data_IF_325300181711
#
_entry.id   IF_325300181711
#
_cell.length_a   1.000
_cell.length_b   1.000
_cell.length_c   1.000
_cell.angle_alpha   90.00
_cell.angle_beta   90.00
_cell.angle_gamma   90.00
#
_symmetry.space_group_name_H-M   'P 1'
#
loop_
_entity.id
_entity.type
_entity.pdbx_description
1 polymer ?
#
# COMPACT_ATOMS: atom_id res chain seq x y z
N UNK A 1 38.83 1.14 -6.09
CA UNK A 1 37.45 0.34 -6.04
C UNK A 1 36.85 0.45 -4.78
N UNK A 2 36.24 1.48 -4.06
CA UNK A 2 35.83 1.99 -2.87
C UNK A 2 34.03 0.84 -2.88
N UNK A 3 34.35 -0.19 -1.72
CA UNK A 3 33.56 -1.51 -1.49
C UNK A 3 33.33 -1.03 -0.04
N UNK A 4 32.09 -0.81 0.36
CA UNK A 4 31.24 -0.83 1.38
C UNK A 4 30.15 -1.57 1.84
N UNK A 5 29.77 -2.13 2.89
CA UNK A 5 28.49 -2.63 3.33
C UNK A 5 27.61 -1.94 3.87
N UNK A 6 26.48 -1.44 3.53
CA UNK A 6 25.29 -0.89 4.32
C UNK A 6 24.21 -1.66 5.04
N UNK A 7 24.51 -2.10 6.47
CA UNK A 7 23.67 -2.69 6.48
C UNK A 7 22.38 -2.47 7.27
N UNK A 8 21.15 -3.71 7.55
CA UNK A 8 19.94 -2.70 7.68
C UNK A 8 19.31 -1.63 6.96
N UNK A 9 19.74 -1.83 5.44
CA UNK A 9 18.56 -0.76 4.65
C UNK A 9 17.17 -1.09 4.53
N UNK A 10 16.53 -0.27 4.37
CA UNK A 10 15.45 -0.59 4.44
C UNK A 10 14.35 -0.54 2.70
N UNK A 11 13.87 -1.75 2.55
CA UNK A 11 12.74 -2.04 0.95
C UNK A 11 11.93 -1.30 1.39
N UNK A 12 11.27 -0.37 -0.03
CA UNK A 12 9.92 0.28 -0.12
C UNK A 12 9.22 -0.75 -0.82
N UNK A 13 9.43 -1.67 -1.38
CA UNK A 13 8.91 -2.24 -2.73
C UNK A 13 7.68 -2.98 -2.34
N UNK A 14 7.43 -3.42 -1.20
CA UNK A 14 6.28 -3.78 -0.44
C UNK A 14 5.62 -3.75 0.65
N UNK A 15 4.91 -3.84 1.31
CA UNK A 15 4.10 -3.40 2.34
C UNK A 15 4.51 -4.47 3.93
N UNK A 16 5.79 -4.86 3.54
CA UNK A 16 6.78 -6.11 4.08
C UNK A 16 7.63 -4.81 4.81
N UNK A 17 7.47 -4.09 3.74
CA UNK A 17 9.37 -2.97 4.19
C UNK A 17 10.06 -3.54 5.31
N UNK A 18 11.03 -4.58 4.64
CA UNK A 18 11.65 -5.07 5.07
C UNK A 18 13.27 -4.12 5.34
N UNK A 19 13.40 -4.11 6.52
CA UNK A 19 14.75 -3.34 7.14
C UNK A 19 16.03 -3.94 7.80
N UNK A 20 16.33 -5.14 7.04
CA UNK A 20 17.38 -6.08 7.06
C UNK A 20 18.06 -6.33 6.65
N UNK A 21 18.29 -5.60 5.51
CA UNK A 21 18.79 -5.88 4.05
C UNK A 21 20.29 -5.44 4.18
N UNK A 22 21.10 -5.87 3.24
CA UNK A 22 22.41 -5.27 3.60
C UNK A 22 22.78 -5.28 1.67
N UNK A 23 22.96 -3.94 2.29
CA UNK A 23 23.84 -3.42 0.65
C UNK A 23 24.84 -3.63 0.47
N UNK A 24 25.58 -4.51 -0.45
CA UNK A 24 27.06 -4.31 -1.05
C UNK A 24 26.85 -3.19 -2.09
N UNK A 25 28.28 -2.56 -2.04
CA UNK A 25 28.24 -1.24 -3.12
C UNK A 25 29.78 -1.43 -3.36
N UNK A 26 29.98 -0.86 -5.07
CA UNK A 26 31.36 -0.72 -5.20
C UNK A 26 30.98 0.45 -6.29
N UNK A 27 32.09 1.69 -5.93
CA UNK A 27 32.15 2.72 -6.46
C UNK A 27 30.33 3.41 -6.83
N UNK A 28 30.14 3.34 -5.50
CA UNK A 28 28.56 4.34 -5.38
C UNK A 28 27.66 3.25 -5.86
N UNK A 29 27.61 2.12 -6.87
CA UNK A 29 26.63 1.79 -6.82
C UNK A 29 26.61 0.51 -6.28
N UNK A 30 24.92 -0.08 -6.47
CA UNK A 30 24.80 -1.58 -5.35
C UNK A 30 24.88 -2.32 -6.30
N UNK A 31 25.83 -3.46 -5.71
CA UNK A 31 25.95 -4.55 -6.66
C UNK A 31 25.66 -5.96 -6.32
N UNK A 32 25.15 -5.80 -4.78
CA UNK A 32 24.33 -7.27 -4.14
C UNK A 32 23.87 -6.54 -3.15
N UNK A 33 22.40 -7.13 -2.84
CA UNK A 33 21.11 -6.90 -2.01
C UNK A 33 21.62 -8.09 -1.52
N UNK A 34 21.73 -8.85 0.01
CA UNK A 34 21.79 -9.25 0.90
C UNK A 34 20.21 -9.71 1.40
N UNK A 35 19.43 -10.38 1.67
CA UNK A 35 18.32 -10.96 2.40
C UNK A 35 17.19 -10.35 1.75
N UNK A 36 17.31 -9.71 -0.13
CA UNK A 36 16.41 -8.87 -0.61
C UNK A 36 15.98 -10.31 -1.46
N UNK A 37 14.21 -9.95 -1.67
CA UNK A 37 12.85 -10.79 -2.96
C UNK A 37 13.66 -9.94 -3.60
N UNK A 38 12.86 -11.07 -4.83
CA UNK A 38 12.92 -10.12 -6.22
C UNK A 38 12.58 -8.82 -6.28
N UNK A 39 11.46 -8.70 -5.77
CA UNK A 39 10.76 -7.65 -5.60
C UNK A 39 11.98 -6.12 -5.03
N UNK A 40 12.74 -6.70 -3.85
CA UNK A 40 13.11 -5.82 -3.06
C UNK A 40 14.79 -5.63 -4.04
N UNK A 41 15.33 -6.74 -4.93
CA UNK A 41 16.22 -6.62 -5.82
C UNK A 41 15.81 -5.63 -7.25
N UNK A 42 15.04 -5.23 -7.40
CA UNK A 42 13.98 -4.56 -8.32
C UNK A 42 14.51 -3.73 -7.96
N UNK A 43 13.77 -2.77 -6.03
CA UNK A 43 14.23 -1.43 -5.91
C UNK A 43 15.57 -1.02 -5.78
N UNK A 44 16.40 -2.09 -5.33
CA UNK A 44 17.97 -1.38 -4.83
C UNK A 44 18.98 -1.40 -6.45
N UNK A 45 18.50 -2.28 -7.11
CA UNK A 45 19.11 -2.29 -8.69
C UNK A 45 18.58 -1.49 -9.36
N UNK A 46 17.25 -1.10 -9.61
CA UNK A 46 16.74 0.17 -10.54
C UNK A 46 17.61 1.80 -9.71
N UNK A 47 18.39 1.75 -8.79
CA UNK A 47 18.74 2.89 -7.69
C UNK A 47 19.97 3.30 -9.26
N UNK A 48 19.58 4.67 -9.65
CA UNK A 48 20.91 5.29 -10.59
C UNK A 48 20.82 7.06 -9.51
N UNK A 49 21.90 6.94 -8.58
CA UNK A 49 22.47 7.81 -8.14
C UNK A 49 22.72 8.59 -8.74
N UNK A 50 23.96 8.23 -9.77
CA UNK A 50 24.49 9.30 -10.88
C UNK A 50 23.81 10.11 -11.50
N UNK A 51 22.78 10.34 -11.89
CA UNK A 51 21.69 11.12 -12.62
C UNK A 51 22.02 12.82 -12.43
N UNK A 52 22.76 13.21 -13.47
CA UNK A 52 23.00 14.57 -13.59
C UNK A 52 21.52 15.49 -13.69
N UNK A 53 20.41 15.02 -13.56
CA UNK A 53 19.22 15.59 -14.55
C UNK A 53 18.45 15.72 -12.95
N UNK A 54 18.19 17.11 -12.62
CA UNK A 54 17.44 17.01 -11.39
C UNK A 54 15.86 17.60 -11.64
N UNK A 55 15.99 18.30 -13.17
CA UNK A 55 14.55 17.88 -13.04
C UNK A 55 14.25 18.47 -15.18
N UNK A 56 13.02 18.31 -15.31
CA UNK A 56 12.97 18.47 -16.75
C UNK A 56 11.66 19.59 -17.28
N UNK A 57 11.50 20.41 -18.04
CA UNK A 57 10.58 21.55 -18.45
C UNK A 57 10.38 20.90 -19.56
N UNK A 58 8.86 20.42 -20.10
CA UNK A 58 8.02 19.89 -21.51
C UNK A 58 9.79 19.24 -22.06
N UNK A 59 9.70 18.27 -21.17
CA UNK A 59 10.62 16.85 -21.60
C UNK A 59 12.77 17.69 -21.96
N UNK A 60 12.55 18.85 -21.16
CA UNK A 60 14.45 19.37 -21.64
C UNK A 60 14.65 19.28 -20.35
N UNK A 61 15.53 19.14 -20.30
CA UNK A 61 16.62 19.55 -19.00
C UNK A 61 16.41 20.79 -18.70
N UNK A 62 15.92 21.13 -17.12
CA UNK A 62 16.03 22.56 -16.56
C UNK A 62 16.30 22.67 -15.13
N UNK A 63 16.60 24.16 -14.61
CA UNK A 63 17.10 23.68 -13.18
C UNK A 63 15.94 23.53 -12.28
N UNK A 64 16.31 23.29 -11.00
CA UNK A 64 15.35 22.91 -10.17
C UNK A 64 14.41 24.17 -9.91
N UNK A 65 14.37 25.40 -10.02
CA UNK A 65 14.15 26.72 -9.74
C UNK A 65 13.27 27.11 -10.74
N UNK A 66 13.42 26.96 -12.06
CA UNK A 66 12.88 26.61 -13.30
C UNK A 66 11.67 25.87 -13.29
N UNK A 67 11.92 24.62 -12.74
CA UNK A 67 11.02 23.69 -12.60
C UNK A 67 9.96 23.96 -11.53
N UNK A 68 10.75 24.45 -10.34
CA UNK A 68 9.87 24.59 -9.30
C UNK A 68 8.73 26.03 -10.10
N UNK A 69 8.89 26.93 -10.40
CA UNK A 69 8.13 28.26 -10.77
C UNK A 69 7.14 27.65 -11.93
N UNK A 70 7.55 26.35 -13.08
CA UNK A 70 6.38 26.22 -13.84
C UNK A 70 5.32 24.73 -13.22
N UNK A 71 6.12 24.35 -12.10
CA UNK A 71 5.17 23.71 -11.47
C UNK A 71 3.92 24.38 -10.70
N UNK A 72 4.74 25.47 -9.78
CA UNK A 72 3.58 26.29 -8.89
C UNK A 72 2.97 27.21 -9.60
N UNK A 73 3.16 27.67 -11.39
CA UNK A 73 2.42 28.33 -11.80
C UNK A 73 1.43 27.70 -12.57
N UNK A 74 1.54 25.70 -12.95
CA UNK A 74 0.56 25.11 -13.14
C UNK A 74 -0.53 24.67 -12.37
N UNK A 75 0.00 24.67 -11.24
CA UNK A 75 -0.83 24.34 -9.64
C UNK A 75 -1.91 25.71 -9.74
N UNK A 76 -1.52 26.87 -9.62
CA UNK A 76 -1.88 28.25 -8.90
C UNK A 76 -3.17 28.20 -9.86
N UNK A 77 -3.22 27.62 -11.76
CA UNK A 77 -3.91 28.13 -12.42
C UNK A 77 -5.44 26.84 -13.04
N UNK A 78 -4.67 26.04 -11.67
CA UNK A 78 -5.89 24.98 -11.76
C UNK A 78 -7.26 25.32 -11.25
N UNK A 79 -8.62 25.03 -11.53
CA UNK A 79 -9.68 25.52 -11.02
C UNK A 79 -9.65 24.15 -9.38
N UNK A 80 -9.09 22.88 -10.11
CA UNK A 80 -9.43 21.73 -9.54
C UNK A 80 -7.99 20.89 -9.12
N UNK A 81 -7.06 21.29 -8.84
CA UNK A 81 -5.56 20.60 -9.04
C UNK A 81 -5.88 18.93 -8.10
N UNK A 82 -5.59 18.10 -8.88
CA UNK A 82 -4.97 16.87 -8.17
C UNK A 82 -3.80 16.21 -7.45
N UNK A 83 -3.44 15.70 -6.50
CA UNK A 83 -2.68 15.65 -5.63
C UNK A 83 -2.53 14.05 -6.13
N UNK A 84 -1.58 12.98 -6.21
CA UNK A 84 -1.93 11.66 -6.01
C UNK A 84 -0.41 10.24 -6.00
N UNK A 85 -0.81 9.93 -5.08
CA UNK A 85 0.28 8.57 -5.58
C UNK A 85 0.90 8.46 -3.87
N UNK A 86 1.90 8.78 -3.11
CA UNK A 86 2.30 9.15 -2.08
C UNK A 86 2.41 7.73 -1.15
N UNK A 87 2.51 6.45 -2.47
CA UNK A 87 2.88 5.21 -1.15
C UNK A 87 3.99 4.68 -1.68
N UNK A 88 4.74 5.10 -2.53
CA UNK A 88 6.42 5.27 -1.87
C UNK A 88 7.35 6.17 -1.31
N UNK A 89 6.11 7.40 -1.40
CA UNK A 89 7.19 8.47 -0.43
C UNK A 89 7.43 8.09 1.47
N UNK A 90 8.00 9.49 1.95
CA UNK A 90 8.38 9.15 3.30
C UNK A 90 7.30 9.62 4.03
N UNK A 91 6.93 9.65 4.92
CA UNK A 91 5.82 10.68 6.04
C UNK A 91 5.93 11.66 6.24
N UNK A 92 7.16 12.20 5.89
CA UNK A 92 7.34 13.65 5.80
C UNK A 92 7.05 14.45 4.37
N UNK A 93 7.23 13.56 2.86
CA UNK A 93 6.44 13.39 2.34
C UNK A 93 5.10 13.89 1.70
N UNK A 94 4.62 12.83 2.48
CA UNK A 94 3.26 12.97 2.42
C UNK A 94 2.45 14.00 3.24
N UNK A 95 3.00 14.65 4.50
CA UNK A 95 2.72 15.80 5.00
C UNK A 95 2.70 16.57 4.49
N UNK A 96 3.94 16.83 3.37
CA UNK A 96 4.17 17.99 2.80
C UNK A 96 3.10 18.50 1.81
N UNK A 97 3.04 17.06 0.55
CA UNK A 97 2.15 17.13 0.18
C UNK A 97 0.57 17.35 0.27
N UNK A 98 -0.01 17.44 1.39
CA UNK A 98 -0.96 17.30 1.99
C UNK A 98 -1.48 18.96 2.68
N UNK A 99 -0.27 19.12 3.24
CA UNK A 99 -0.16 20.96 2.93
C UNK A 99 -0.33 21.28 2.05
N UNK A 100 0.21 21.49 0.66
CA UNK A 100 0.39 21.39 -0.77
C UNK A 100 -0.69 21.38 -0.94
N UNK A 101 -2.05 20.53 -0.88
CA UNK A 101 -2.98 20.43 -1.44
C UNK A 101 -4.34 21.56 -0.39
N UNK A 102 -4.14 21.31 0.67
CA UNK A 102 -4.56 22.51 1.53
C UNK A 102 -4.47 24.15 1.40
N UNK A 103 -3.16 24.21 1.21
CA UNK A 103 -2.75 25.25 0.44
C UNK A 103 -3.36 26.18 -0.66
N UNK A 104 -3.61 25.05 -1.46
CA UNK A 104 -4.46 25.28 -2.91
C UNK A 104 -5.70 25.14 -3.02
N UNK A 105 -6.02 24.49 -2.03
CA UNK A 105 -7.45 24.12 -1.97
C UNK A 105 -7.97 23.12 -3.32
N UNK A 106 -6.84 22.45 -3.51
CA UNK A 106 -7.20 20.86 -4.37
C UNK A 106 -7.31 19.63 -3.71
N UNK A 107 -7.84 18.73 -4.28
CA UNK A 107 -7.81 17.36 -3.78
C UNK A 107 -6.57 16.54 -3.77
N UNK A 108 -6.49 15.65 -2.35
CA UNK A 108 -5.68 14.80 -2.65
C UNK A 108 -5.99 13.82 -2.34
N UNK A 109 -5.28 12.69 -3.03
CA UNK A 109 -5.38 11.03 -2.93
C UNK A 109 -4.60 10.22 -2.60
N UNK A 110 -4.78 8.81 -2.77
CA UNK A 110 -3.62 8.22 -2.56
C UNK A 110 -3.53 6.55 -3.26
N UNK A 111 -2.67 5.76 -3.66
CA UNK A 111 -2.96 4.80 -3.92
C UNK A 111 -4.06 3.84 -3.11
N UNK A 112 -3.73 4.06 -1.84
CA UNK A 112 -4.83 3.28 -1.36
C UNK A 112 -6.04 3.42 -1.71
N UNK A 113 -6.82 4.02 -2.26
CA UNK A 113 -8.39 4.68 -2.53
C UNK A 113 -8.46 3.39 -3.35
N UNK A 114 -7.21 3.25 -4.64
CA UNK A 114 -8.25 2.20 -5.20
C UNK A 114 -8.04 0.69 -4.98
N UNK A 115 -6.88 0.80 -4.17
CA UNK A 115 -6.60 -0.86 -3.49
C UNK A 115 -7.44 -1.37 -2.27
N UNK A 116 -7.38 -0.49 -1.11
CA UNK A 116 -7.72 -0.84 0.24
C UNK A 116 -8.63 0.42 1.14
N UNK A 117 -9.27 1.03 0.02
CA UNK A 117 -9.98 2.22 -0.17
C UNK A 117 -11.18 1.36 0.88
N UNK A 118 -11.58 0.62 0.06
CA UNK A 118 -12.85 -0.42 1.02
C UNK A 118 -12.03 -1.28 2.35
N UNK A 119 -11.41 -1.20 2.68
CA UNK A 119 -10.81 -2.07 3.65
C UNK A 119 -11.00 -0.54 4.98
N UNK A 120 -10.88 0.25 4.37
CA UNK A 120 -10.90 1.62 5.30
C UNK A 120 -12.38 1.85 6.25
N UNK A 121 -13.08 1.53 4.86
CA UNK A 121 -14.51 1.95 4.76
C UNK A 121 -15.07 0.54 5.80
N UNK A 122 -14.78 -0.57 5.42
CA UNK A 122 -15.30 -1.66 6.04
C UNK A 122 -15.05 -1.72 7.34
N UNK A 123 -13.06 -1.10 7.94
CA UNK A 123 -13.00 -0.86 9.62
C UNK A 123 -14.27 0.23 10.01
N UNK A 124 -14.35 1.08 9.44
CA UNK A 124 -14.76 2.21 9.34
C UNK A 124 -16.52 1.83 10.20
N UNK A 125 -17.10 1.04 9.90
CA UNK A 125 -18.46 0.23 10.21
C UNK A 125 -18.45 -0.71 11.36
N UNK A 126 -17.60 -1.24 11.28
CA UNK A 126 -17.46 -2.17 12.24
C UNK A 126 -16.15 -2.47 13.30
N UNK A 127 -15.50 -1.78 12.93
CA UNK A 127 -13.79 -1.30 13.80
C UNK A 127 -13.17 -2.51 13.23
N UNK A 128 -11.88 -2.84 14.16
CA UNK A 128 -10.67 -3.85 13.21
C UNK A 128 -10.13 -4.39 14.30
N UNK A 129 -9.50 -5.91 14.44
CA UNK A 129 -8.91 -6.54 15.22
C UNK A 129 -7.67 -6.54 14.87
N UNK A 130 -6.70 -6.13 14.89
CA UNK A 130 -5.37 -6.57 14.10
C UNK A 130 -3.93 -6.83 15.07
N UNK A 131 -2.96 -6.72 14.55
CA UNK A 131 -1.55 -7.11 15.44
C UNK A 131 -0.59 -7.16 14.51
N UNK A 132 0.71 -6.58 15.13
CA UNK A 132 2.06 -6.68 14.81
C UNK A 132 2.32 -7.63 13.92
N UNK A 133 3.53 -7.78 13.09
CA UNK A 133 3.83 -8.82 12.40
C UNK A 133 4.76 -9.56 13.30
N UNK A 134 5.20 -8.85 14.54
CA UNK A 134 6.19 -9.36 15.29
C UNK A 134 5.32 -10.67 16.32
N UNK A 135 4.10 -10.36 16.56
CA UNK A 135 3.02 -11.04 16.94
C UNK A 135 2.88 -12.37 16.25
N UNK A 136 2.76 -11.89 14.74
CA UNK A 136 2.49 -13.26 14.10
C UNK A 136 3.34 -14.11 14.11
N UNK A 137 4.53 -13.07 14.34
CA UNK A 137 6.32 -14.44 14.29
C UNK A 137 5.84 -15.15 15.02
N UNK A 138 5.57 -14.64 16.33
CA UNK A 138 5.89 -15.48 17.81
C UNK A 138 4.63 -16.00 18.61
N UNK A 139 3.55 -16.15 18.00
CA UNK A 139 2.41 -16.38 18.44
C UNK A 139 1.13 -17.22 17.33
N UNK A 140 1.32 -16.52 16.06
CA UNK A 140 0.14 -16.82 15.33
C UNK A 140 0.64 -18.63 14.65
N UNK A 141 -0.26 -19.45 15.11
CA UNK A 141 -0.63 -20.88 14.76
C UNK A 141 -1.42 -21.38 13.55
N UNK A 142 -2.34 -20.39 12.77
CA UNK A 142 -3.17 -20.74 12.13
C UNK A 142 -3.22 -19.33 11.22
N UNK A 143 -2.72 -19.24 10.12
CA UNK A 143 -2.35 -18.42 9.26
C UNK A 143 -3.68 -18.15 7.93
N UNK A 144 -4.75 -17.65 7.43
CA UNK A 144 -5.72 -17.76 6.69
C UNK A 144 -5.35 -16.54 6.21
N UNK A 145 -4.89 -16.59 4.35
CA UNK A 145 -4.41 -16.01 3.20
C UNK A 145 -6.13 -15.97 2.43
N UNK A 146 -6.56 -14.77 2.63
CA UNK A 146 -7.89 -14.48 1.50
C UNK A 146 -7.45 -13.96 0.70
N UNK A 147 -8.16 -13.87 -0.78
CA UNK A 147 -7.73 -13.19 -2.37
C UNK A 147 -6.41 -12.46 -1.94
N UNK A 148 -5.78 -13.37 -1.70
CA UNK A 148 -3.93 -12.81 -1.96
C UNK A 148 -3.23 -13.70 -2.15
N UNK A 149 -2.02 -13.20 -3.01
CA UNK A 149 -1.40 -14.14 -3.07
C UNK A 149 1.20 -13.91 -2.90
N UNK A 150 0.66 -13.80 -1.61
CA UNK A 150 2.29 -13.06 -1.03
C UNK A 150 3.33 -13.87 -1.64
N UNK A 151 3.30 -15.17 -2.19
CA UNK A 151 4.46 -15.81 -2.66
C UNK A 151 4.79 -14.81 -3.81
N UNK A 152 3.94 -14.38 -4.47
CA UNK A 152 4.41 -13.15 -5.60
C UNK A 152 4.69 -11.88 -5.00
N UNK A 153 3.25 -11.02 -4.46
CA UNK A 153 3.20 -9.93 -3.47
C UNK A 153 4.25 -9.56 -2.97
N UNK A 154 4.21 -10.25 -2.13
CA UNK A 154 5.06 -10.29 -0.47
C UNK A 154 6.15 -11.72 -0.30
N UNK A 155 7.37 -11.39 -1.19
CA UNK A 155 7.86 -12.94 -1.47
C UNK A 155 8.39 -13.09 0.18
N UNK A 156 9.01 -12.23 0.73
CA UNK A 156 9.42 -12.07 2.38
C UNK A 156 8.26 -13.01 3.55
N UNK A 157 7.33 -12.43 2.88
CA UNK A 157 6.22 -12.74 3.82
C UNK A 157 6.13 -13.95 4.88
N UNK A 158 6.33 -15.14 4.30
CA UNK A 158 6.29 -16.31 4.42
C UNK A 158 7.39 -16.62 5.63
N UNK A 159 8.73 -16.42 4.66
CA UNK A 159 9.66 -16.90 5.38
C UNK A 159 10.37 -15.70 6.51
N UNK A 160 10.01 -14.33 6.75
CA UNK A 160 10.31 -13.31 7.80
C UNK A 160 9.64 -13.49 9.02
N UNK A 161 8.39 -13.16 8.46
CA UNK A 161 7.08 -12.84 9.49
C UNK A 161 6.26 -13.95 9.63
N UNK A 162 5.42 -14.43 8.96
CA UNK A 162 4.52 -15.35 8.92
C UNK A 162 4.89 -16.83 9.22
N UNK A 163 4.95 -17.80 8.28
CA UNK A 163 5.02 -19.06 8.03
C UNK A 163 6.48 -19.87 8.05
N UNK A 164 7.10 -19.87 8.15
CA UNK A 164 8.79 -20.42 8.68
C UNK A 164 9.25 -19.97 9.76
N UNK A 165 9.34 -19.02 10.07
CA UNK A 165 9.94 -18.49 11.17
C UNK A 165 9.90 -19.28 12.18
N UNK A 166 11.00 -19.47 13.50
CA UNK A 166 10.15 -19.76 14.66
C UNK A 166 10.35 -18.68 15.45
N UNK A 167 9.20 -19.26 16.58
CA UNK A 167 8.80 -18.28 17.11
C UNK A 167 8.73 -18.43 18.90
N UNK A 168 8.21 -17.31 19.74
CA UNK A 168 8.40 -17.89 21.09
C UNK A 168 7.50 -19.09 21.45
N UNK A 169 5.84 -19.13 20.87
CA UNK A 169 5.08 -19.88 21.14
C UNK A 169 4.72 -20.64 20.17
N UNK A 170 5.40 -20.78 19.32
CA UNK A 170 5.80 -21.74 18.16
C UNK A 170 7.36 -21.72 17.88
N UNK A 171 8.23 -22.64 18.58
CA UNK A 171 9.42 -23.21 17.86
C UNK A 171 9.88 -23.83 17.12
N UNK A 172 8.43 -24.51 17.28
CA UNK A 172 8.74 -25.63 15.80
C UNK A 172 8.62 -25.01 14.57
N UNK A 173 8.53 -23.29 14.48
CA UNK A 173 8.13 -22.92 13.14
C UNK A 173 6.87 -23.33 12.43
N UNK A 174 7.51 -23.88 10.80
CA UNK A 174 6.75 -23.99 10.23
C UNK A 174 5.43 -25.56 10.64
N UNK A 175 6.25 -25.85 11.48
CA UNK A 175 5.88 -27.68 11.90
C UNK A 175 4.79 -27.31 13.02
N UNK A 176 4.58 -25.69 13.54
CA UNK A 176 3.65 -25.98 14.72
C UNK A 176 2.24 -24.85 14.08
N UNK A 177 2.65 -24.51 12.22
CA UNK A 177 1.42 -24.06 11.75
C UNK A 177 0.70 -24.10 10.55
N UNK A 178 -0.56 -23.88 10.66
CA UNK A 178 -1.75 -24.17 9.76
C UNK A 178 -1.45 -22.93 8.85
N UNK A 179 -1.73 -22.91 7.50
CA UNK A 179 -1.80 -21.92 6.16
C UNK A 179 -2.77 -22.54 5.26
N UNK A 180 -3.71 -21.99 5.72
CA UNK A 180 -5.07 -21.93 4.46
C UNK A 180 -4.94 -21.34 3.76
N UNK A 181 -5.54 -21.08 2.37
CA UNK A 181 -5.39 -19.92 1.55
C UNK A 181 -6.75 -20.50 0.96
N UNK A 182 -7.63 -19.19 0.85
CA UNK A 182 -9.11 -18.60 0.09
C UNK A 182 -9.10 -18.06 -0.86
N UNK A 183 -9.10 -18.60 -1.86
CA UNK A 183 -8.94 -17.23 -3.43
C UNK A 183 -10.13 -18.32 -4.12
N UNK A 184 -10.48 -18.09 -5.19
CA UNK A 184 -11.04 -18.34 -6.64
C UNK A 184 -10.33 -18.92 -7.60
N UNK A 185 -9.03 -19.04 -7.66
CA UNK A 185 -8.13 -19.62 -8.18
C UNK A 185 -6.59 -20.66 -8.04
N UNK A 186 -6.30 -21.57 -8.45
CA UNK A 186 -4.86 -21.69 -7.86
C UNK A 186 -3.81 -20.69 -8.18
N UNK A 187 -3.43 -20.40 -7.02
CA UNK A 187 -2.39 -19.50 -7.14
C UNK A 187 -0.99 -20.17 -6.69
N UNK A 188 0.63 -19.77 -6.96
CA UNK A 188 1.52 -19.99 -6.14
C UNK A 188 1.56 -20.02 -4.92
N UNK A 189 0.63 -19.31 -4.41
CA UNK A 189 0.30 -19.00 -2.68
C UNK A 189 -0.69 -20.54 -2.13
N UNK A 190 -1.00 -20.96 -2.96
CA UNK A 190 -2.24 -22.14 -2.86
C UNK A 190 -1.48 -23.47 -2.53
N UNK A 191 -0.62 -23.43 -3.27
CA UNK A 191 0.52 -24.29 -3.90
C UNK A 191 1.44 -24.33 -3.08
N UNK A 192 1.95 -23.27 -2.01
CA UNK A 192 2.33 -23.35 -0.78
C UNK A 192 1.77 -23.43 0.20
N UNK A 193 0.13 -23.54 0.65
CA UNK A 193 -0.31 -23.89 1.94
C UNK A 193 -0.65 -24.90 2.14
N UNK A 194 -0.95 -25.47 2.98
CA UNK A 194 -1.33 -26.78 3.87
C UNK A 194 -3.04 -27.26 3.05
N UNK A 195 -3.85 -25.84 3.30
CA UNK A 195 -5.24 -26.48 2.66
C UNK A 195 -5.35 -25.14 1.35
N UNK A 196 -6.24 -25.44 0.77
CA UNK A 196 -6.69 -24.38 -0.59
C UNK A 196 -8.07 -24.65 -0.52
N UNK A 197 -8.66 -23.62 -0.23
CA UNK A 197 -10.48 -23.25 -0.10
C UNK A 197 -10.70 -23.15 -1.23
N UNK A 198 -11.05 -23.43 -2.60
CA UNK A 198 -11.43 -22.34 -3.83
C UNK A 198 -13.05 -22.40 -3.72
N UNK A 199 -13.17 -21.14 -3.98
CA UNK A 199 -14.53 -20.30 -3.75
C UNK A 199 -14.86 -19.62 -4.90
N UNK A 200 -15.71 -19.63 -5.69
CA UNK A 200 -16.73 -19.32 -6.53
C UNK A 200 -16.45 -17.75 -6.45
N UNK A 201 -16.49 -16.63 -7.68
CA UNK A 201 -16.16 -15.08 -8.02
C UNK A 201 -17.24 -14.47 -7.07
N UNK A 202 -17.01 -13.74 -6.15
CA UNK A 202 -17.61 -12.74 -5.94
C UNK A 202 -18.67 -13.63 -5.11
N UNK A 203 -18.37 -14.43 -4.07
CA UNK A 203 -19.22 -14.97 -2.87
C UNK A 203 -18.20 -15.04 -1.54
N UNK A 204 -17.49 -14.09 -1.82
CA UNK A 204 -16.76 -13.51 -0.29
C UNK A 204 -17.59 -13.38 0.96
N UNK A 205 -18.66 -12.53 0.57
CA UNK A 205 -19.66 -12.11 1.35
C UNK A 205 -20.30 -13.11 2.19
N UNK A 206 -21.00 -14.00 0.94
CA UNK A 206 -21.84 -15.09 1.74
C UNK A 206 -20.69 -16.09 2.49
N UNK A 207 -19.81 -16.60 2.15
CA UNK A 207 -18.99 -17.10 2.99
C UNK A 207 -18.66 -16.71 4.18
N UNK A 208 -17.93 -15.46 4.19
CA UNK A 208 -17.92 -14.97 5.37
C UNK A 208 -19.03 -14.70 6.63
N UNK A 209 -19.97 -14.78 5.69
CA UNK A 209 -21.68 -14.61 7.15
C UNK A 209 -21.89 -15.67 6.87
N UNK A 210 -21.59 -16.63 6.52
CA UNK A 210 -21.87 -18.45 6.55
C UNK A 210 -21.16 -18.52 7.70
N UNK A 211 -19.83 -18.52 7.60
CA UNK A 211 -18.69 -18.68 8.47
C UNK A 211 -18.76 -18.01 10.15
N UNK A 212 -19.39 -16.73 10.04
CA UNK A 212 -19.97 -16.03 10.88
C UNK A 212 -21.54 -16.57 11.73
N UNK A 213 -22.00 -17.39 11.37
CA UNK A 213 -23.33 -18.06 11.61
C UNK A 213 -22.79 -19.42 12.21
N UNK A 214 -21.94 -20.15 11.84
CA UNK A 214 -21.71 -21.27 12.59
C UNK A 214 -21.12 -20.98 13.45
N UNK A 215 -19.90 -20.18 13.95
CA UNK A 215 -19.43 -19.67 15.06
C UNK A 215 -20.22 -19.06 16.11
N UNK A 216 -21.43 -18.33 15.62
CA UNK A 216 -22.36 -18.16 16.43
C UNK A 216 -23.39 -19.30 16.97
N UNK A 217 -23.16 -20.23 16.52
CA UNK A 217 -24.09 -21.40 16.28
C UNK A 217 -25.83 -21.03 16.07
N UNK A 218 -25.52 -20.29 14.99
CA UNK A 218 -26.90 -19.80 14.16
C UNK A 218 -27.46 -21.17 13.13
N UNK A 219 -28.20 -21.18 12.60
CA UNK A 219 -28.85 -21.66 11.68
C UNK A 219 -28.04 -20.84 10.26
N UNK A 220 -27.67 -21.85 9.72
CA UNK A 220 -26.85 -21.67 8.25
C UNK A 220 -27.69 -22.02 6.87
N UNK A 221 -28.17 -20.63 6.32
CA UNK A 221 -28.65 -20.35 5.21
C UNK A 221 -27.94 -21.19 4.37
N UNK A 222 -28.62 -22.75 3.43
CA UNK A 222 -28.19 -23.20 2.55
C UNK A 222 -28.04 -22.44 1.22
N UNK A 223 -28.42 -21.51 1.11
CA UNK A 223 -28.43 -20.90 -0.04
C UNK A 223 -27.62 -20.31 -0.26
N UNK A 224 -26.64 -19.28 0.37
CA UNK A 224 -26.04 -18.82 0.52
C UNK A 224 -24.54 -19.53 0.79
N UNK A 225 -24.46 -20.67 1.74
CA UNK A 225 -23.64 -21.88 1.63
C UNK A 225 -23.52 -22.23 0.16
N UNK A 226 -24.53 -23.05 -0.57
CA UNK A 226 -24.70 -23.17 -2.32
C UNK A 226 -23.58 -22.32 -2.98
N UNK A 227 -24.05 -20.72 -3.04
CA UNK A 227 -23.37 -20.12 -3.98
C UNK A 227 -21.59 -19.90 -3.64
N UNK A 228 -21.56 -20.61 -2.33
CA UNK A 228 -19.87 -20.23 -2.61
C UNK A 228 -19.21 -21.66 -3.04
N UNK A 229 -19.64 -22.36 -3.66
CA UNK A 229 -19.17 -23.57 -3.85
C UNK A 229 -18.91 -25.01 -2.99
N UNK A 230 -18.88 -24.11 -2.05
CA UNK A 230 -18.57 -25.23 -0.42
C UNK A 230 -19.42 -26.20 0.38
N UNK A 231 -19.12 -27.04 1.10
CA UNK A 231 -19.88 -28.18 1.28
C UNK A 231 -20.20 -27.03 2.76
N UNK A 232 -21.01 -27.67 4.23
CA UNK A 232 -21.73 -27.25 5.06
C UNK A 232 -20.33 -27.94 6.10
N UNK A 233 -19.96 -29.58 5.72
CA UNK A 233 -18.65 -29.67 6.07
C UNK A 233 -17.03 -29.09 5.95
N UNK A 234 -17.23 -28.31 4.89
CA UNK A 234 -15.68 -27.58 4.19
C UNK A 234 -15.82 -26.42 5.50
N UNK A 235 -17.33 -26.10 5.42
CA UNK A 235 -17.21 -24.38 5.98
C UNK A 235 -17.01 -24.72 8.10
N UNK A 236 -17.79 -26.07 7.97
CA UNK A 236 -17.54 -26.09 9.75
C UNK A 236 -16.35 -26.56 10.29
N UNK A 237 -15.37 -27.58 9.15
CA UNK A 237 -14.10 -27.43 9.92
C UNK A 237 -13.17 -26.02 9.48
N UNK A 238 -13.49 -25.19 8.88
CA UNK A 238 -12.64 -24.50 8.64
C UNK A 238 -13.18 -23.59 9.52
N UNK A 239 -14.15 -23.63 10.42
CA UNK A 239 -14.52 -22.96 12.13
C UNK A 239 -14.07 -23.94 12.88
N UNK A 240 -14.26 -25.04 12.98
CA UNK A 240 -13.43 -25.65 13.98
C UNK A 240 -12.19 -25.11 14.41
N UNK A 241 -10.96 -25.38 13.10
CA UNK A 241 -9.78 -24.48 13.26
C UNK A 241 -9.37 -23.93 13.54
N UNK A 242 -10.55 -22.63 13.23
CA UNK A 242 -10.25 -21.03 13.50
C UNK A 242 -10.61 -21.15 15.20
N UNK A 243 -11.37 -21.81 16.02
CA UNK A 243 -11.87 -21.62 16.84
C UNK A 243 -11.15 -22.38 17.62
N UNK A 244 -10.63 -23.47 17.31
CA UNK A 244 -9.13 -24.32 18.10
C UNK A 244 -7.77 -23.92 18.14
N UNK A 245 -7.33 -23.10 17.28
CA UNK A 245 -6.23 -22.13 17.52
C UNK A 245 -5.77 -21.08 18.37
N UNK A 246 -4.71 -21.11 18.64
CA UNK A 246 -4.12 -20.28 20.25
C UNK A 246 -3.76 -18.80 19.98
N UNK A 247 -3.50 -18.54 18.24
CA UNK A 247 -3.62 -16.85 17.86
C UNK A 247 -3.74 -17.14 16.17
N UNK A 248 -4.87 -16.82 15.54
CA UNK A 248 -5.14 -17.22 14.55
C UNK A 248 -5.22 -15.87 13.64
N UNK A 249 -4.58 -15.70 12.76
CA UNK A 249 -4.36 -14.30 11.58
C UNK A 249 -5.16 -14.48 10.14
N UNK A 250 -5.99 -13.67 10.10
CA UNK A 250 -6.55 -13.39 8.50
C UNK A 250 -5.25 -12.27 7.72
N UNK A 251 -5.16 -13.12 6.88
CA UNK A 251 -4.23 -11.99 5.58
C UNK A 251 -5.09 -12.06 4.36
N UNK A 252 -5.57 -10.40 4.27
CA UNK A 252 -6.62 -10.31 3.07
C UNK A 252 -5.71 -9.49 2.02
N UNK A 253 -5.86 -9.36 0.49
CA UNK A 253 -5.60 -8.80 -0.04
C UNK A 253 -6.90 -8.34 -1.08
N UNK A 254 -6.69 -7.56 -2.35
CA UNK A 254 -7.11 -7.01 -3.01
C UNK A 254 -8.23 -7.73 -3.63
N UNK A 255 -8.12 -9.09 -3.75
CA UNK A 255 -8.82 -10.23 -3.94
C UNK A 255 -10.30 -10.07 -3.31
N UNK A 256 -10.04 -9.14 -1.89
CA UNK A 256 -11.43 -9.58 -1.08
C UNK A 256 -11.39 -8.06 -0.97
N UNK A 257 -10.99 -7.14 -1.31
CA UNK A 257 -11.56 -5.62 -1.50
C UNK A 257 -12.06 -5.10 -2.21
N UNK A 258 -11.61 -5.45 -3.68
CA UNK A 258 -11.96 -4.87 -4.72
C UNK A 258 -13.01 -5.66 -5.86
N UNK A 259 -13.50 -6.87 -5.17
CA UNK A 259 -15.04 -8.20 -5.64
C UNK A 259 -15.75 -7.29 -5.25
N UNK A 260 -17.19 -7.87 -5.52
CA UNK A 260 -18.33 -7.89 -5.35
C UNK A 260 -18.67 -7.53 -3.93
N UNK A 261 -19.06 -6.61 -3.45
CA UNK A 261 -19.47 -6.41 -2.12
C UNK A 261 -18.30 -5.24 -1.33
N UNK A 262 -16.96 -5.15 -2.35
CA UNK A 262 -16.16 -4.71 -1.60
C UNK A 262 -16.33 -4.00 -0.23
N UNK A 263 -16.15 -3.25 0.05
CA UNK A 263 -16.25 -2.74 1.80
C UNK A 263 -17.03 -3.56 2.52
N UNK A 264 -18.12 -4.26 2.34
CA UNK A 264 -19.20 -5.15 3.32
C UNK A 264 -18.36 -6.59 3.08
N UNK A 265 -17.73 -7.11 2.13
CA UNK A 265 -16.88 -8.01 2.26
C UNK A 265 -15.46 -7.65 3.60
N UNK A 266 -15.03 -6.77 3.40
CA UNK A 266 -13.76 -6.47 4.70
C UNK A 266 -14.73 -6.34 6.41
N UNK A 267 -15.51 -5.60 5.99
CA UNK A 267 -16.75 -5.45 7.39
C UNK A 267 -16.98 -6.88 7.59
N UNK A 268 -16.94 -7.97 6.61
CA UNK A 268 -17.75 -9.46 7.26
C UNK A 268 -16.56 -10.09 7.76
N UNK A 269 -15.07 -9.78 7.33
CA UNK A 269 -14.24 -10.25 7.87
C UNK A 269 -13.91 -9.91 9.12
N UNK A 270 -14.10 -8.64 10.04
CA UNK A 270 -13.46 -7.78 10.95
C UNK A 270 -14.78 -8.58 11.31
N UNK A 271 -15.79 -8.16 11.35
CA UNK A 271 -17.40 -9.12 12.27
C UNK A 271 -16.94 -10.67 12.45
N UNK A 272 -16.19 -11.30 11.26
CA UNK A 272 -16.22 -12.60 11.62
C UNK A 272 -15.25 -12.68 12.88
N UNK A 273 -14.05 -11.87 12.25
CA UNK A 273 -12.26 -11.40 13.28
C UNK A 273 -13.13 -11.21 15.02
N UNK A 274 -13.86 -10.62 14.96
CA UNK A 274 -14.38 -10.19 16.43
C UNK A 274 -15.28 -11.56 17.41
N UNK A 275 -15.89 -12.18 16.22
CA UNK A 275 -17.02 -13.29 17.18
C UNK A 275 -15.76 -14.66 17.35
N UNK A 276 -14.32 -14.59 16.94
CA UNK A 276 -13.24 -15.56 16.86
C UNK A 276 -12.94 -15.32 17.73
N UNK A 277 -12.95 -14.17 18.60
CA UNK A 277 -12.11 -13.27 19.76
C UNK A 277 -12.82 -13.94 20.84
N UNK A 278 -14.38 -14.03 21.25
CA UNK A 278 -15.11 -14.82 21.79
C UNK A 278 -14.40 -16.24 22.49
N UNK A 279 -14.08 -16.65 21.48
CA UNK A 279 -13.16 -18.44 21.63
C UNK A 279 -11.83 -18.46 21.79
N UNK A 280 -10.78 -17.53 20.87
CA UNK A 280 -9.62 -17.54 20.98
C UNK A 280 -9.01 -16.46 20.83
N UNK A 281 -7.84 -15.76 20.11
CA UNK A 281 -7.31 -14.55 19.75
C UNK A 281 -7.39 -15.17 18.28
N UNK A 282 -7.95 -13.85 17.61
CA UNK A 282 -7.80 -14.12 16.21
C UNK A 282 -7.71 -12.44 15.91
N UNK A 283 -6.81 -12.05 14.35
CA UNK A 283 -6.79 -10.44 13.93
C UNK A 283 -6.55 -10.52 12.63
N UNK A 284 -7.15 -9.49 11.84
CA UNK A 284 -6.89 -9.31 10.60
C UNK A 284 -6.06 -8.65 9.77
N UNK A 285 -5.16 -8.48 9.27
CA UNK A 285 -4.16 -7.47 8.61
C UNK A 285 -4.28 -7.67 6.99
N UNK A 286 -4.63 -6.22 6.45
CA UNK A 286 -4.44 -6.33 4.97
C UNK A 286 -3.28 -6.32 4.25
N UNK A 287 -2.89 -6.72 3.62
CA UNK A 287 -2.05 -7.49 2.36
C UNK A 287 -1.57 -5.74 1.73
N UNK A 288 -0.66 -4.98 1.88
CA UNK A 288 -0.28 -3.59 1.37
C UNK A 288 0.69 -3.68 0.25
N UNK A 289 -0.13 -3.30 -0.72
CA UNK A 289 0.64 -3.33 -1.97
C UNK A 289 2.32 -2.47 -1.97
N UNK A 290 2.43 -1.40 -1.56
CA UNK A 290 3.17 -0.61 -1.42
C UNK A 290 4.03 -0.34 -0.21
N UNK A 291 5.34 0.45 -0.12
CA UNK A 291 5.77 0.23 1.35
C UNK A 291 5.60 1.06 1.96
N UNK A 292 4.73 2.52 1.99
CA UNK A 292 4.46 3.46 2.72
C UNK A 292 2.74 3.83 2.26
N UNK A 293 2.29 2.97 1.67
CA UNK A 293 0.56 3.31 1.59
C UNK A 293 0.13 3.17 3.40
N UNK A 294 0.49 2.55 4.29
CA UNK A 294 -0.52 2.99 5.76
C UNK A 294 0.06 3.93 5.96
N UNK A 295 1.53 4.10 5.90
CA UNK A 295 2.09 5.75 5.93
C UNK A 295 1.50 7.33 5.36
N UNK A 296 1.27 7.18 4.47
CA UNK A 296 0.07 7.41 3.49
C UNK A 296 -1.58 7.85 4.14
N UNK A 297 -1.89 6.79 4.40
CA UNK A 297 -2.98 6.55 5.05
C UNK A 297 -3.46 7.55 6.16
N UNK A 298 -2.32 7.35 7.40
CA UNK A 298 -2.11 7.70 8.68
C UNK A 298 -2.01 8.83 8.77
N UNK A 299 -0.65 9.45 8.18
CA UNK A 299 -0.51 10.90 7.83
C UNK A 299 -1.88 11.74 7.54
N UNK A 300 -2.36 11.27 6.20
CA UNK A 300 -4.06 11.78 5.62
C UNK A 300 -4.77 11.48 7.16
N UNK A 301 -4.78 10.53 7.77
CA UNK A 301 -5.91 10.91 8.77
C UNK A 301 -5.60 11.53 9.70
N UNK A 302 -3.88 12.16 10.17
CA UNK A 302 -3.83 12.50 11.18
C UNK A 302 -4.04 14.50 10.89
N UNK A 303 -3.88 14.62 9.75
CA UNK A 303 -3.67 15.88 9.64
C UNK A 303 -5.29 16.79 8.80
N UNK A 304 -6.12 15.44 8.45
CA UNK A 304 -8.02 15.83 7.34
C UNK A 304 -9.05 15.16 8.59
N UNK A 305 -8.89 14.21 8.93
CA UNK A 305 -9.66 12.52 9.93
C UNK A 305 -9.99 12.11 9.23
N UNK A 306 -9.32 12.26 7.33
CA UNK A 306 -10.07 11.03 6.49
C UNK A 306 -8.63 10.39 5.80
N UNK A 307 -8.65 8.72 5.56
CA UNK A 307 -7.51 8.37 5.17
C UNK A 307 -7.39 7.94 3.20
N UNK A 308 -8.68 8.97 2.83
CA UNK A 308 -8.19 8.94 1.68
C UNK A 308 -8.83 9.95 0.65
N UNK A 309 -8.44 10.46 -0.36
CA UNK A 309 -9.43 10.93 -0.80
C UNK A 309 -10.25 12.16 -0.82
N UNK A 310 -9.50 13.30 -0.19
CA UNK A 310 -9.86 14.59 0.61
C UNK A 310 -9.97 15.87 -0.36
N UNK A 311 -10.75 16.35 0.01
CA UNK A 311 -10.92 17.66 -1.00
C UNK A 311 -10.93 18.60 -0.33
N UNK A 312 -10.13 19.94 -0.18
CA UNK A 312 -9.80 21.32 -0.09
C UNK A 312 -10.51 22.40 -0.44
N UNK A 313 -11.47 22.33 -1.38
CA UNK A 313 -11.70 23.20 -2.36
C UNK A 313 -12.75 24.53 -1.63
N UNK A 314 -13.21 23.55 -0.74
CA UNK A 314 -13.96 25.02 0.04
C UNK A 314 -13.37 25.39 1.63
N UNK A 315 -12.31 25.29 1.44
CA UNK A 315 -11.01 25.95 2.87
C UNK A 315 -11.23 24.90 3.96
N UNK A 316 -11.44 23.91 3.93
CA UNK A 316 -12.04 22.92 5.36
C UNK A 316 -11.72 21.09 4.31
N UNK A 317 -11.47 20.33 5.17
CA UNK A 317 -10.99 18.60 4.22
C UNK A 317 -12.66 18.15 4.74
N UNK A 318 -12.70 17.84 3.19
CA UNK A 318 -14.09 16.74 3.19
C UNK A 318 -13.75 15.50 2.39
N UNK A 319 -14.33 14.45 2.82
CA UNK A 319 -14.00 13.42 2.16
C UNK A 319 -15.57 12.32 2.03
N UNK A 320 -15.28 11.84 0.80
CA UNK A 320 -17.21 10.96 0.10
C UNK A 320 -16.35 9.94 -0.91
N UNK A 321 -16.47 8.73 0.24
CA UNK A 321 -15.91 7.64 -1.18
C UNK A 321 -16.70 7.85 -2.35
N UNK A 322 -16.24 7.51 -3.66
CA UNK A 322 -16.65 7.77 -4.70
C UNK A 322 -17.13 9.50 -5.40
N UNK A 323 -16.37 9.93 -4.83
CA UNK A 323 -16.84 11.38 -5.15
C UNK A 323 -15.17 11.98 -5.55
N UNK A 324 -14.16 12.03 -4.63
CA UNK A 324 -13.22 12.74 -4.31
C UNK A 324 -12.17 11.49 -4.41
N UNK A 325 -12.21 10.35 -4.95
CA UNK A 325 -11.01 9.86 -5.33
C UNK A 325 -10.05 10.16 -6.68
N UNK A 326 -9.20 10.12 -7.15
CA UNK A 326 -8.70 10.44 -8.02
C UNK A 326 -8.98 9.77 -9.32
N UNK A 327 -9.72 8.62 -9.07
CA UNK A 327 -10.14 7.61 -10.35
C UNK A 327 -11.57 8.15 -10.42
N UNK A 328 -12.25 8.47 -9.38
CA UNK A 328 -13.65 9.76 -9.77
C UNK A 328 -13.63 10.49 -10.61
N UNK A 329 -12.81 11.33 -10.14
CA UNK A 329 -12.27 12.89 -10.29
C UNK A 329 -11.84 12.68 -11.73
N UNK A 330 -10.70 12.38 -12.52
CA UNK A 330 -10.08 11.56 -13.63
C UNK A 330 -11.21 11.27 -14.45
N UNK A 331 -12.16 10.08 -14.26
CA UNK A 331 -13.15 9.45 -14.78
C UNK A 331 -14.39 10.72 -15.31
N UNK A 332 -14.62 11.36 -14.38
CA UNK A 332 -15.30 12.64 -14.23
C UNK A 332 -15.21 13.58 -15.35
N UNK A 333 -13.66 13.92 -15.43
CA UNK A 333 -12.76 14.79 -16.24
C UNK A 333 -12.96 15.98 -15.29
N UNK A 334 -13.02 16.10 -13.93
CA UNK A 334 -12.89 16.91 -13.04
C UNK A 334 -11.66 17.99 -12.80
N UNK A 335 -10.47 16.89 -12.45
CA UNK A 335 -9.39 17.53 -12.02
C UNK A 335 -9.05 18.07 -13.70
N UNK A 336 -8.65 19.46 -13.76
CA UNK A 336 -7.98 20.30 -14.40
C UNK A 336 -6.01 20.46 -14.53
N UNK A 337 -5.69 19.68 -13.34
CA UNK A 337 -4.09 19.87 -13.36
C UNK A 337 -3.57 18.46 -12.13
N UNK A 338 -2.86 18.10 -12.44
CA UNK A 338 -2.04 16.90 -11.63
C UNK A 338 -0.71 17.16 -10.94
N UNK A 339 -0.51 16.54 -9.81
CA UNK A 339 0.38 16.47 -9.12
C UNK A 339 0.66 15.31 -9.10
N UNK A 340 1.44 14.46 -9.67
CA UNK A 340 1.91 12.78 -9.48
C UNK A 340 3.38 12.69 -8.32
N UNK A 341 3.26 12.09 -7.36
CA UNK A 341 4.11 12.05 -6.32
C UNK A 341 3.92 10.62 -6.04
N UNK A 342 5.42 9.58 -6.59
CA UNK A 342 5.85 8.38 -6.71
C UNK A 342 4.90 7.50 -6.97
N UNK A 343 4.38 7.48 -7.82
CA UNK A 343 2.94 6.91 -8.48
C UNK A 343 3.32 6.72 -10.00
N UNK A 344 2.66 5.31 -10.64
CA UNK A 344 2.36 4.88 -11.71
C UNK A 344 0.72 4.80 -12.10
N UNK A 345 0.08 5.97 -12.07
CA UNK A 345 -1.63 5.87 -12.29
C UNK A 345 -1.53 5.34 -13.68
N UNK A 346 -0.63 5.19 -14.44
CA UNK A 346 -0.82 5.10 -16.39
C UNK A 346 -0.99 3.50 -16.30
N UNK A 347 -0.34 2.76 -15.53
CA UNK A 347 -0.29 1.60 -14.99
C UNK A 347 -1.60 0.91 -14.20
N UNK A 348 -1.69 1.80 -13.77
CA UNK A 348 -2.23 1.20 -12.53
C UNK A 348 -4.37 1.71 -12.19
N UNK A 349 -4.47 2.33 -13.03
CA UNK A 349 -5.48 3.30 -13.16
C UNK A 349 -6.57 2.65 -14.30
N UNK A 350 -8.16 2.88 -14.16
CA UNK A 350 -8.65 2.78 -15.11
C UNK A 350 -8.51 3.35 -16.30
N UNK A 351 -8.88 2.99 -17.98
CA UNK A 351 -8.43 3.99 -18.96
C UNK A 351 -8.51 5.43 -19.26
N UNK A 352 -10.18 5.15 -19.29
CA UNK A 352 -10.54 6.72 -18.88
C UNK A 352 -10.35 7.83 -18.04
N UNK A 353 -9.37 7.12 -16.97
CA UNK A 353 -8.80 8.23 -16.07
C UNK A 353 -7.50 8.94 -16.46
N UNK A 354 -6.95 7.42 -17.45
CA UNK A 354 -5.67 7.69 -18.12
C UNK A 354 -5.55 8.93 -19.10
N UNK A 355 -6.87 8.12 -20.05
CA UNK A 355 -7.07 9.19 -21.21
C UNK A 355 -7.32 10.67 -20.34
N UNK A 356 -8.09 11.30 -19.57
CA UNK A 356 -7.83 12.24 -19.06
C UNK A 356 -7.22 13.35 -18.53
N UNK A 357 -6.42 12.29 -17.75
CA UNK A 357 -4.93 12.71 -17.04
C UNK A 357 -4.24 13.09 -17.99
N UNK A 358 -3.54 12.77 -19.15
CA UNK A 358 -2.84 12.81 -20.07
C UNK A 358 -3.33 14.37 -21.23
N UNK A 359 -4.66 14.48 -20.93
CA UNK A 359 -5.31 15.61 -21.55
C UNK A 359 -5.17 17.17 -21.19
N UNK A 360 -4.71 16.90 -19.58
CA UNK A 360 -4.96 18.24 -18.56
C UNK A 360 -3.06 18.37 -18.53
N UNK A 361 -2.51 19.52 -18.17
CA UNK A 361 -1.63 19.68 -17.39
C UNK A 361 -0.77 19.13 -16.23
N UNK A 362 0.35 18.31 -16.14
CA UNK A 362 0.58 17.77 -14.82
C UNK A 362 2.37 17.77 -14.68
N UNK A 363 2.20 17.82 -13.15
CA UNK A 363 3.58 17.28 -12.67
C UNK A 363 4.41 16.07 -12.07
N UNK A 364 5.31 15.71 -12.46
CA UNK A 364 5.72 14.27 -11.44
C UNK A 364 6.70 14.39 -11.11
N UNK A 365 6.78 13.90 -9.45
CA UNK A 365 7.70 13.70 -8.80
C UNK A 365 8.28 12.31 -8.53
N UNK A 366 9.11 11.97 -8.99
CA UNK A 366 9.50 10.84 -9.00
C UNK A 366 10.96 10.19 -8.91
N UNK A 367 11.48 9.04 -8.46
CA UNK A 367 13.02 8.81 -8.17
C UNK A 367 13.78 8.67 -9.60
N UNK A 368 14.71 8.88 -9.23
CA UNK A 368 15.87 8.69 -10.15
C UNK A 368 15.63 7.18 -11.23
N UNK A 369 15.89 6.83 -12.16
CA UNK A 369 15.69 5.94 -13.15
C UNK A 369 13.87 5.39 -13.31
N UNK A 370 12.94 6.27 -12.99
CA UNK A 370 11.39 6.12 -12.86
C UNK A 370 11.43 6.15 -14.78
N UNK A 371 12.40 6.87 -15.60
CA UNK A 371 12.31 7.37 -16.62
C UNK A 371 11.47 8.73 -16.77
N UNK A 372 11.64 9.05 -17.82
CA UNK A 372 11.16 10.31 -18.50
C UNK A 372 9.64 9.72 -19.10
N UNK A 373 8.40 10.99 -18.11
CA UNK A 373 7.36 11.08 -18.58
C UNK A 373 6.86 11.45 -19.77
N UNK A 374 6.31 10.91 -20.96
CA UNK A 374 6.68 11.88 -22.04
C UNK A 374 5.38 12.85 -22.41
N UNK A 375 4.26 12.95 -21.16
CA UNK A 375 3.54 14.27 -21.52
C UNK A 375 3.44 14.95 -20.32
N UNK A 376 4.58 14.89 -19.23
CA UNK A 376 4.60 15.64 -18.12
C UNK A 376 4.87 16.87 -18.60
N UNK A 377 4.17 18.07 -18.49
CA UNK A 377 4.99 19.42 -17.93
C UNK A 377 5.98 19.70 -17.48
N UNK A 378 6.20 18.89 -16.41
CA UNK A 378 7.34 19.42 -15.45
C UNK A 378 7.41 17.85 -14.68
N UNK A 379 9.02 17.54 -14.67
CA UNK A 379 9.50 16.39 -14.37
C UNK A 379 10.54 16.54 -13.06
N UNK A 380 10.31 16.03 -11.92
CA UNK A 380 11.24 16.45 -10.58
C UNK A 380 11.55 14.76 -10.70
N UNK A 381 13.46 14.70 -10.85
CA UNK A 381 14.18 13.27 -10.41
C UNK A 381 14.48 13.58 -9.34
N UNK A 382 13.98 12.74 -8.03
CA UNK A 382 14.05 13.02 -6.72
C UNK A 382 15.21 11.67 -6.10
N UNK A 383 15.70 11.86 -4.49
CA UNK A 383 16.67 11.02 -3.82
C UNK A 383 15.22 9.84 -3.59
N UNK A 384 15.55 8.42 -3.18
CA UNK A 384 15.13 7.14 -3.41
C UNK A 384 14.43 6.94 -1.67
N UNK A 385 13.36 6.96 -1.36
CA UNK A 385 13.27 6.68 -0.07
C UNK A 385 14.30 5.08 0.74
N UNK A 386 14.85 4.96 1.54
CA UNK A 386 15.76 4.37 2.21
C UNK A 386 17.01 3.68 1.87
N UNK A 387 17.21 4.06 0.25
CA UNK A 387 18.75 4.01 -0.46
C UNK A 387 19.34 5.30 -0.46
N UNK A 388 19.19 6.64 -0.91
CA UNK A 388 19.93 7.92 -0.48
C UNK A 388 18.88 8.87 -0.05
N UNK A 389 17.42 9.12 0.25
CA UNK A 389 16.79 9.73 1.18
C UNK A 389 16.43 9.10 2.77
N UNK A 390 17.09 9.23 3.62
CA UNK A 390 16.27 9.43 5.02
C UNK A 390 14.77 9.68 5.16
N UNK A 391 14.06 8.99 6.05
CA UNK A 391 12.80 9.13 6.35
C UNK A 391 12.10 8.25 7.29
N UNK A 392 10.46 8.88 7.19
CA UNK A 392 9.53 7.58 8.25
C UNK A 392 8.67 6.62 7.36
N UNK A 393 8.56 5.48 7.45
CA UNK A 393 7.94 4.56 6.64
C UNK A 393 7.16 3.79 7.75
N UNK A 394 5.58 3.27 7.21
CA UNK A 394 4.82 2.21 8.25
C UNK A 394 4.38 1.26 7.22
N UNK A 395 4.81 -0.05 8.29
CA UNK A 395 4.74 -1.37 7.57
C UNK A 395 3.36 -1.61 7.35
N UNK A 396 2.69 -2.57 6.29
CA UNK A 396 1.71 -2.85 6.91
C UNK A 396 0.69 -3.04 7.93
N UNK A 397 1.59 -3.44 9.48
CA UNK A 397 1.04 -3.49 10.74
C UNK A 397 0.90 -2.67 11.28
N UNK A 398 0.99 -1.27 10.59
CA UNK A 398 1.33 0.17 11.49
C UNK A 398 2.45 0.27 12.49
N UNK A 399 3.47 -0.44 12.41
CA UNK A 399 4.88 -0.30 12.95
C UNK A 399 5.63 0.57 11.92
N UNK A 400 5.83 2.12 12.72
CA UNK A 400 6.71 2.72 12.02
C UNK A 400 8.34 2.19 11.75
N UNK A 401 8.95 2.66 11.23
CA UNK A 401 10.56 1.99 10.76
C UNK A 401 10.94 3.28 9.97
N UNK A 402 11.92 3.75 10.98
CA UNK A 402 13.19 4.68 10.16
C UNK A 402 14.08 4.26 9.63
N UNK A 403 14.31 5.08 8.14
CA UNK A 403 14.40 4.86 7.18
C UNK A 403 16.05 5.48 7.46
N UNK A 404 16.97 4.53 7.11
CA UNK A 404 18.18 5.40 7.07
C UNK A 404 18.94 5.72 5.15
N UNK A 405 19.63 6.72 5.07
CA UNK A 405 20.09 6.55 3.51
C UNK A 405 21.50 6.01 3.54
N UNK A 406 21.57 4.86 2.83
CA UNK A 406 22.80 4.17 2.56
C UNK A 406 23.89 4.97 1.66
N UNK A 407 23.02 6.01 0.66
CA UNK A 407 24.36 6.88 0.49
C UNK A 407 23.79 8.67 0.72
N UNK A 408 25.18 9.06 0.40
CA UNK A 408 24.38 10.66 0.41
C UNK A 408 23.80 10.83 -1.26
N UNK A 409 22.74 11.97 -0.93
CA UNK A 409 21.81 12.10 -2.38
C UNK A 409 22.37 13.26 -2.98
N UNK A 410 22.48 12.98 -4.11
CA UNK A 410 22.83 14.76 -5.05
C UNK A 410 21.35 15.26 -5.45
N UNK A 411 20.32 14.40 -5.29
CA UNK A 411 18.35 14.92 -5.75
C UNK A 411 18.61 15.51 -4.49
N UNK A 412 17.24 16.25 -4.87
CA UNK A 412 16.18 16.92 -3.35
C UNK A 412 15.34 15.57 -3.24
N UNK A 413 15.06 15.77 -2.12
CA UNK A 413 13.86 14.57 -1.82
C UNK A 413 12.47 15.39 -2.04
N UNK A 414 11.74 14.23 -2.25
CA UNK A 414 10.24 14.53 -2.32
C UNK A 414 9.81 15.79 -1.27
N UNK A 415 10.28 15.80 -0.24
CA UNK A 415 9.91 16.34 0.58
C UNK A 415 10.01 17.82 0.43
N UNK A 416 11.29 18.24 0.02
CA UNK A 416 12.45 19.23 -0.35
C UNK A 416 11.51 19.83 -1.63
N UNK A 417 11.48 19.22 -2.46
CA UNK A 417 10.75 19.87 -4.44
C UNK A 417 9.39 20.20 -3.45
N UNK A 418 8.19 19.33 -2.63
CA UNK A 418 7.01 20.03 -2.40
C UNK A 418 7.21 21.23 -1.45
N UNK A 419 7.93 21.47 -0.65
CA UNK A 419 8.47 22.56 -0.06
C UNK A 419 8.99 24.08 -0.52
N UNK A 420 9.22 23.88 -1.92
CA UNK A 420 9.61 24.60 -2.62
C UNK A 420 8.47 25.12 -3.45
N UNK A 421 7.74 24.32 -3.85
CA UNK A 421 6.48 24.40 -4.87
C UNK A 421 5.52 25.16 -4.04
N UNK A 422 5.76 24.83 -2.62
CA UNK A 422 4.46 25.18 -1.65
C UNK A 422 4.80 26.98 -1.64
N UNK A 423 6.21 27.17 -1.51
CA UNK A 423 6.92 28.30 -0.89
C UNK A 423 6.71 29.34 -2.31
N UNK A 424 6.86 28.55 -3.42
CA UNK A 424 6.97 29.74 -5.17
C UNK A 424 5.24 30.16 -4.86
N UNK A 425 4.41 29.27 -4.60
CA UNK A 425 2.71 29.34 -4.47
C UNK A 425 2.81 30.55 -3.83
N UNK A 426 3.26 30.67 -2.53
CA UNK A 426 2.57 31.77 -1.35
C UNK A 426 3.76 32.94 -1.53
N UNK A 427 4.58 32.97 -2.47
CA UNK A 427 5.53 34.23 -3.03
C UNK A 427 4.43 35.00 -4.19
N UNK A 428 3.27 34.33 -4.86
CA UNK A 428 3.29 34.57 -5.92
C UNK A 428 1.46 35.33 -5.83
#
# INVERSE_FOLDING_TARGET
MDRTIVTNATCMSCGCLCDDIDLHTEDGRIVRAERACRLGREWFFGYHGDSQTTALVDGRPASMDEAVEAAASILARADLPLIYGLGNSTCESQRAAIMLAEDIGGVIDTHTSMTHGPSKLGAQLVGKVTCTLGEVRNRADLLIYWGTNPVETHPRHFTRYAYTPRGKFVPGGRYDRTMILVDVQDTLSARAADQFLQIQPGTDFELLTVLRAIVRDQKVDADLLAATGLTLEHATDLVAQMTGARFGVFFFGTGLSRTRGRHMNVAALHSLTMALNAFTKFAAVPMRDLGNDVGADNVMSWLTGYPVGVDFSRGYPRSNPGEFTAVDLLTRREADAALIVAADPWSTMPEAAVEHLETIPHVVIDRAGAGPRANARVQFVTASPGIDAPGTAYRMDWVPVSMRAAFNSRQATDEEVLGRIRHALAAA
#
